data_IF_958639860648
#
_entry.id   IF_958639860648
#
_cell.length_a   1.000
_cell.length_b   1.000
_cell.length_c   1.000
_cell.angle_alpha   90.00
_cell.angle_beta   90.00
_cell.angle_gamma   90.00
#
_symmetry.space_group_name_H-M   'P 1'
#
loop_
_entity.id
_entity.type
_entity.pdbx_description
1 polymer ?
#
# COMPACT_ATOMS: atom_id res chain seq x y z
N UNK A 1 -16.69 -14.11 -1.43
CA UNK A 1 -18.04 -13.68 -1.49
C UNK A 1 -18.58 -14.05 -1.53
N UNK A 2 -20.18 -13.78 -1.51
CA UNK A 2 -21.05 -13.95 -1.17
C UNK A 2 -21.71 -15.24 -2.62
N UNK A 3 -21.10 -14.60 -3.48
CA UNK A 3 -21.27 -15.39 -4.75
C UNK A 3 -20.99 -17.16 -4.93
N UNK A 4 -19.21 -16.81 -4.07
CA UNK A 4 -18.65 -18.12 -4.00
C UNK A 4 -19.21 -18.82 -3.25
N UNK A 5 -20.32 -18.41 -2.04
CA UNK A 5 -20.32 -19.16 -0.96
C UNK A 5 -21.76 -19.28 -1.54
N UNK A 6 -22.49 -19.14 -2.29
CA UNK A 6 -23.95 -19.47 -3.53
C UNK A 6 -23.59 -20.98 -4.66
N UNK A 7 -22.49 -20.42 -4.80
CA UNK A 7 -21.95 -21.51 -5.40
C UNK A 7 -21.49 -23.00 -5.00
N UNK A 8 -20.76 -22.88 -4.03
CA UNK A 8 -20.10 -23.25 -3.06
C UNK A 8 -21.29 -24.69 -2.42
N UNK A 9 -22.35 -23.53 -2.10
CA UNK A 9 -23.67 -24.54 -1.59
C UNK A 9 -24.79 -25.00 -2.31
N UNK A 10 -24.60 -24.48 -3.84
CA UNK A 10 -25.07 -25.21 -4.69
C UNK A 10 -24.36 -26.71 -5.25
N UNK A 11 -23.17 -27.14 -4.83
CA UNK A 11 -22.60 -27.86 -5.10
C UNK A 11 -21.98 -27.75 -6.77
N UNK A 12 -21.43 -26.72 -7.05
CA UNK A 12 -20.30 -26.32 -8.18
C UNK A 12 -19.08 -26.71 -8.22
N UNK A 13 -18.70 -26.82 -9.38
CA UNK A 13 -17.18 -28.29 -8.96
C UNK A 13 -16.74 -26.61 -9.25
N UNK A 14 -15.33 -27.30 -8.53
CA UNK A 14 -13.81 -26.30 -8.22
C UNK A 14 -13.52 -25.32 -9.49
N UNK A 15 -13.61 -25.61 -10.60
CA UNK A 15 -13.32 -24.90 -11.86
C UNK A 15 -14.65 -23.56 -12.02
N UNK A 16 -15.65 -24.10 -11.32
CA UNK A 16 -16.66 -22.87 -11.47
C UNK A 16 -16.58 -22.05 -10.64
N UNK A 17 -15.95 -22.04 -9.42
CA UNK A 17 -15.66 -21.24 -8.41
C UNK A 17 -14.39 -20.43 -8.88
N UNK A 18 -13.04 -21.05 -9.71
CA UNK A 18 -12.33 -20.16 -9.78
C UNK A 18 -12.63 -19.02 -11.12
N UNK A 19 -14.06 -19.30 -11.91
CA UNK A 19 -14.00 -18.00 -12.41
C UNK A 19 -14.67 -16.78 -11.38
N UNK A 20 -14.78 -17.02 -10.24
CA UNK A 20 -15.31 -16.17 -9.41
C UNK A 20 -14.28 -15.44 -8.87
N UNK A 21 -13.38 -15.84 -8.89
CA UNK A 21 -11.61 -14.89 -8.65
C UNK A 21 -11.06 -14.57 -9.45
N UNK A 22 -11.56 -13.09 -9.02
CA UNK A 22 -10.73 -11.92 -9.68
C UNK A 22 -9.47 -11.18 -9.34
N UNK A 23 -8.83 -10.21 -10.23
CA UNK A 23 -7.63 -9.93 -9.54
C UNK A 23 -7.79 -8.87 -8.59
N UNK A 24 -9.18 -8.72 -8.29
CA UNK A 24 -9.52 -7.71 -7.38
C UNK A 24 -9.86 -8.13 -5.93
N UNK A 25 -10.07 -9.65 -5.74
CA UNK A 25 -9.84 -10.26 -4.87
C UNK A 25 -9.34 -10.27 -3.37
N UNK A 26 -9.40 -9.84 -2.21
CA UNK A 26 -8.22 -9.93 -0.91
C UNK A 26 -8.08 -11.34 -0.79
N UNK A 27 -6.56 -11.37 -0.79
CA UNK A 27 -6.21 -12.42 -0.33
C UNK A 27 -5.14 -12.08 0.41
N UNK A 28 -4.60 -12.77 1.83
CA UNK A 28 -3.40 -12.88 3.00
C UNK A 28 -2.49 -13.36 1.72
N UNK A 29 -1.20 -12.17 1.91
CA UNK A 29 -0.06 -12.62 1.74
C UNK A 29 1.10 -12.29 2.65
N UNK A 30 2.16 -13.02 2.47
CA UNK A 30 3.52 -12.68 3.47
C UNK A 30 4.47 -12.39 2.52
N UNK A 31 5.02 -11.21 3.00
CA UNK A 31 6.24 -10.64 1.71
C UNK A 31 7.01 -10.22 2.65
N UNK A 32 8.52 -10.91 2.40
CA UNK A 32 9.52 -10.75 3.32
C UNK A 32 10.49 -9.43 2.31
N UNK A 33 11.06 -8.55 3.05
CA UNK A 33 11.69 -7.49 2.10
C UNK A 33 12.63 -6.75 3.63
N UNK A 34 14.38 -6.52 2.89
CA UNK A 34 15.18 -5.63 3.70
C UNK A 34 14.75 -4.67 3.67
N UNK A 35 15.55 -3.90 4.52
CA UNK A 35 15.80 -2.39 4.46
C UNK A 35 15.21 -1.36 3.37
N UNK A 36 16.40 -1.78 2.26
CA UNK A 36 17.00 -1.01 1.34
C UNK A 36 15.00 -1.56 0.27
N UNK A 37 14.76 -2.67 0.11
CA UNK A 37 13.13 -2.79 -0.61
C UNK A 37 12.07 -2.19 0.33
N UNK A 38 12.35 -2.01 1.24
CA UNK A 38 11.51 -1.51 1.77
C UNK A 38 11.14 0.14 1.69
N UNK A 39 12.41 0.93 1.71
CA UNK A 39 12.42 2.03 1.47
C UNK A 39 12.12 2.51 0.13
N UNK A 40 12.40 2.02 -0.96
CA UNK A 40 11.79 1.61 -2.25
C UNK A 40 10.31 1.56 -2.37
N UNK A 41 10.04 0.41 -1.75
CA UNK A 41 8.38 0.28 -1.78
C UNK A 41 7.59 1.77 -0.79
N UNK A 42 8.06 2.32 0.38
CA UNK A 42 7.71 2.90 0.54
C UNK A 42 7.36 4.49 -0.20
N UNK A 43 8.63 4.61 -1.25
CA UNK A 43 8.66 5.85 -2.20
C UNK A 43 7.80 5.94 -2.87
N UNK A 44 7.39 4.67 -3.63
CA UNK A 44 6.26 4.34 -4.49
C UNK A 44 5.37 4.37 -3.83
N UNK A 45 5.49 4.09 -2.94
CA UNK A 45 3.58 3.14 -2.97
C UNK A 45 2.74 4.02 -1.49
N UNK A 46 3.24 4.90 -0.71
CA UNK A 46 2.74 5.83 -0.36
C UNK A 46 2.54 6.70 -1.18
N UNK A 47 2.55 7.48 -1.78
CA UNK A 47 2.77 8.32 -2.90
C UNK A 47 1.17 8.60 -3.42
N UNK A 48 0.94 9.88 -3.58
CA UNK A 48 -0.25 10.52 -3.37
C UNK A 48 -1.01 9.51 -4.78
N UNK A 49 0.00 9.55 -5.63
CA UNK A 49 0.12 9.32 -7.31
C UNK A 49 -0.40 7.37 -7.79
N UNK A 50 -0.10 6.79 -6.48
CA UNK A 50 -0.58 5.46 -6.06
C UNK A 50 -1.67 5.29 -6.02
N UNK A 51 -2.30 4.07 -6.66
CA UNK A 51 -3.44 3.45 -6.56
C UNK A 51 -3.76 3.89 -4.93
N UNK A 52 -4.89 4.27 -4.96
CA UNK A 52 -5.57 4.00 -3.61
C UNK A 52 -5.41 3.02 -2.35
N UNK A 53 -5.87 1.89 -2.87
CA UNK A 53 -5.84 0.87 -1.89
C UNK A 53 -4.37 0.09 -1.74
N UNK A 54 -3.93 0.53 -2.43
CA UNK A 54 -1.72 0.09 -2.22
C UNK A 54 -1.60 0.96 -1.56
N UNK A 55 -1.84 2.06 -1.44
CA UNK A 55 -1.47 3.51 -0.77
C UNK A 55 -1.85 3.28 0.63
N UNK A 56 -3.12 3.03 0.50
CA UNK A 56 -3.10 2.68 2.03
C UNK A 56 -2.82 1.42 2.56
N UNK A 57 -2.51 0.65 1.80
CA UNK A 57 -2.24 -0.52 2.65
C UNK A 57 -0.65 -0.59 3.23
N UNK A 58 0.17 0.19 1.96
CA UNK A 58 1.47 1.10 2.55
C UNK A 58 1.74 1.98 3.37
N UNK A 59 0.50 2.64 3.72
CA UNK A 59 0.77 3.76 4.67
C UNK A 59 -0.13 3.40 5.97
N UNK A 60 -0.46 2.03 6.31
CA UNK A 60 -1.22 1.34 7.34
C UNK A 60 0.67 0.31 7.53
N UNK A 61 0.77 -0.38 7.06
CA UNK A 61 2.47 -1.04 6.94
C UNK A 61 3.01 -0.37 7.23
N UNK A 62 4.16 1.03 7.09
CA UNK A 62 4.66 2.14 7.19
C UNK A 62 4.56 1.98 9.06
N UNK A 63 3.25 2.66 9.08
CA UNK A 63 2.51 3.21 10.61
C UNK A 63 2.53 2.09 11.71
N UNK A 64 3.03 0.33 11.00
CA UNK A 64 3.06 -0.03 11.82
C UNK A 64 4.13 -0.70 12.17
N UNK A 65 5.47 -0.43 11.26
CA UNK A 65 6.49 -0.50 11.83
C UNK A 65 7.38 1.05 11.88
N UNK A 66 6.46 1.97 12.20
CA UNK A 66 7.26 3.19 12.93
C UNK A 66 7.05 2.92 14.40
N UNK A 67 6.13 2.65 14.90
CA UNK A 67 5.51 1.83 16.19
C UNK A 67 6.85 1.14 16.36
N UNK A 68 7.02 0.08 15.83
CA UNK A 68 8.40 -1.17 16.23
C UNK A 68 9.48 -0.66 15.95
N UNK A 69 9.93 0.21 15.40
CA UNK A 69 11.37 0.61 15.22
C UNK A 69 10.92 2.50 14.62
N UNK A 70 10.71 3.00 15.85
CA UNK A 70 10.77 4.57 15.27
C UNK A 70 11.84 5.22 14.79
N UNK A 71 13.01 5.07 15.12
CA UNK A 71 14.57 5.77 14.79
C UNK A 71 14.31 5.53 13.30
N UNK A 72 14.34 4.08 12.58
CA UNK A 72 14.66 3.88 11.86
C UNK A 72 13.56 3.73 10.43
N UNK A 73 12.33 3.86 10.72
CA UNK A 73 10.91 4.25 9.81
C UNK A 73 10.72 5.38 10.45
N UNK A 74 11.26 6.39 10.71
CA UNK A 74 10.42 7.83 10.51
C UNK A 74 10.91 8.60 9.94
N UNK A 75 11.76 7.99 8.62
CA UNK A 75 13.05 8.43 7.50
C UNK A 75 12.33 7.99 6.10
N UNK A 76 11.32 7.01 6.37
CA UNK A 76 10.60 6.31 5.41
C UNK A 76 9.12 7.02 5.04
N UNK A 77 8.69 7.18 3.55
CA UNK A 77 7.87 7.77 3.19
C UNK A 77 7.53 8.02 1.31
N UNK A 78 6.58 9.18 1.33
CA UNK A 78 6.70 9.10 -0.08
C UNK A 78 8.21 10.00 -0.95
N UNK A 79 8.07 9.53 -1.73
CA UNK A 79 9.52 10.58 -2.12
C UNK A 79 9.56 11.95 -2.17
N UNK A 80 8.47 12.58 -2.40
CA UNK A 80 8.61 14.06 -1.76
C UNK A 80 8.93 14.27 -0.53
N UNK A 81 8.31 13.46 0.61
CA UNK A 81 8.82 13.26 2.00
C UNK A 81 10.11 13.26 2.17
N UNK A 82 10.23 12.15 1.26
CA UNK A 82 11.93 11.64 2.12
C UNK A 82 12.86 12.67 1.09
N UNK A 83 13.17 13.38 -0.08
CA UNK A 83 13.68 14.01 -1.31
C UNK A 83 13.79 15.27 -0.93
N UNK A 84 12.39 15.76 -0.32
CA UNK A 84 11.79 17.27 -0.16
C UNK A 84 11.39 17.78 -1.65
N UNK A 85 11.32 17.13 -2.37
CA UNK A 85 10.67 17.52 -3.87
C UNK A 85 9.92 16.17 -4.48
N UNK A 86 8.57 16.66 -5.89
CA UNK A 86 8.04 15.47 -6.08
C UNK A 86 8.93 15.00 -7.39
N UNK A 87 9.56 14.23 -8.17
CA UNK A 87 9.65 13.54 -8.94
C UNK A 87 8.89 14.16 -10.18
N UNK A 88 7.53 13.96 -9.88
CA UNK A 88 7.11 13.38 -10.90
C UNK A 88 6.28 14.94 -11.45
N UNK A 89 7.02 16.03 -11.52
CA UNK A 89 6.67 17.71 -12.36
C UNK A 89 5.29 17.95 -12.55
N UNK A 90 4.94 17.71 -13.41
CA UNK A 90 3.23 17.89 -14.27
C UNK A 90 2.30 16.80 -13.51
N UNK A 91 3.02 15.84 -13.52
CA UNK A 91 2.08 14.72 -12.70
C UNK A 91 2.25 14.57 -11.05
N UNK A 92 2.58 15.34 -10.71
CA UNK A 92 2.60 16.07 -9.02
C UNK A 92 1.14 15.77 -8.60
N UNK A 93 0.76 15.52 -7.82
CA UNK A 93 -0.74 15.34 -6.49
C UNK A 93 -0.98 16.95 -6.11
N UNK A 94 0.10 18.03 -6.25
CA UNK A 94 -0.16 19.08 -5.56
C UNK A 94 -0.28 19.63 -4.35
N UNK A 95 0.27 18.56 -3.41
CA UNK A 95 -0.22 17.99 -2.08
C UNK A 95 0.51 17.87 -1.46
N UNK A 96 1.96 18.27 -1.77
CA UNK A 96 3.52 18.01 -1.37
C UNK A 96 3.76 18.95 0.09
N UNK A 97 3.27 19.97 0.73
CA UNK A 97 2.98 20.42 1.97
C UNK A 97 2.59 19.60 3.02
N UNK A 98 1.23 18.88 2.49
CA UNK A 98 0.73 18.54 3.35
C UNK A 98 1.36 16.98 3.35
N UNK A 99 1.54 15.84 2.65
CA UNK A 99 2.10 14.86 2.69
C UNK A 99 3.65 15.21 3.96
N UNK A 100 4.02 16.04 3.56
CA UNK A 100 5.17 15.99 4.13
C UNK A 100 4.84 15.94 5.67
N UNK A 101 3.83 16.90 6.06
CA UNK A 101 3.68 17.44 7.31
C UNK A 101 3.00 16.16 8.05
N UNK A 102 2.12 15.55 7.33
CA UNK A 102 1.66 13.28 7.68
C UNK A 102 2.77 13.06 7.71
N UNK A 103 3.55 12.59 7.14
CA UNK A 103 4.68 11.74 7.18
C UNK A 103 5.95 12.28 7.83
N UNK A 104 5.51 13.54 8.57
CA UNK A 104 6.51 13.92 9.37
C UNK A 104 6.12 13.95 10.79
N UNK A 105 5.07 13.98 11.43
CA UNK A 105 4.68 13.71 12.64
C UNK A 105 3.50 12.66 13.05
N UNK A 106 2.38 12.66 12.08
CA UNK A 106 0.55 12.11 12.31
C UNK A 106 0.46 10.99 11.94
N UNK A 107 1.32 10.09 11.04
CA UNK A 107 0.86 9.60 10.57
C UNK A 107 0.32 7.70 11.64
#
# INVERSE_FOLDING_TARGET
GEAAGKLASMNAGTDALCYLLVSGLRVPVVSTMNAGELYTYFRLRTCQRAQWEIRELATEALRVLRQAHPMLFSLYGPTCFVSGTCPEGRMCCGKTARVREVFAGKL
#
